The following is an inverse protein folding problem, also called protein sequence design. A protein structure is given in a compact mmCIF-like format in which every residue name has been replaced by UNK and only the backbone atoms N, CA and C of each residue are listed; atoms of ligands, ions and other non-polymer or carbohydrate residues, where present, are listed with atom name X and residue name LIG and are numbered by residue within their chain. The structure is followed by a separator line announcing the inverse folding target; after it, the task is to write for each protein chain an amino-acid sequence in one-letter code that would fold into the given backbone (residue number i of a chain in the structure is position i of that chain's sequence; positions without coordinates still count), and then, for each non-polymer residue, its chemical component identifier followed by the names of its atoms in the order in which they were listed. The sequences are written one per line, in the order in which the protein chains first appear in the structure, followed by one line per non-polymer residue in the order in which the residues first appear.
data_IF_951934375591
#
_entry.id   IF_951934375591
#
_cell.length_a   1.000
_cell.length_b   1.000
_cell.length_c   1.000
_cell.angle_alpha   90.00
_cell.angle_beta   90.00
_cell.angle_gamma   90.00
#
_symmetry.space_group_name_H-M   'P 1'
#
loop_
_entity.id
_entity.type
_entity.pdbx_description
1 polymer ?
#
# COMPACT_ATOMS: atom_id res chain seq x y z
N UNK A 1 -30.63 -8.56 -1.20
CA UNK A 1 -29.25 -8.90 -0.24
C UNK A 1 -28.78 -7.36 -0.05
N UNK A 2 -28.61 -7.27 0.82
CA UNK A 2 -27.59 -6.44 1.47
C UNK A 2 -26.06 -6.83 0.81
N UNK A 3 -25.52 -5.60 0.38
CA UNK A 3 -24.01 -6.16 -0.04
C UNK A 3 -22.91 -5.25 0.55
N UNK A 4 -22.06 -5.77 1.87
CA UNK A 4 -21.07 -5.61 2.76
C UNK A 4 -20.51 -4.74 1.55
N UNK A 5 -19.40 -3.44 1.98
CA UNK A 5 -18.48 -2.80 1.67
C UNK A 5 -16.98 -2.69 2.65
N UNK A 6 -16.11 -3.02 2.46
CA UNK A 6 -14.85 -2.67 2.95
C UNK A 6 -13.86 -1.53 2.32
N UNK A 7 -13.59 -1.07 3.26
CA UNK A 7 -12.07 -0.08 3.13
C UNK A 7 -11.23 -0.95 3.96
N UNK A 8 -9.98 -0.23 3.12
CA UNK A 8 -8.35 -1.35 4.38
C UNK A 8 -7.67 -0.28 3.96
N UNK A 9 -6.92 0.15 4.49
CA UNK A 9 -5.86 1.31 4.76
C UNK A 9 -4.57 0.74 5.40
N UNK A 10 -3.47 0.57 4.83
CA UNK A 10 -2.00 0.17 4.99
C UNK A 10 -1.17 1.18 5.03
N UNK A 11 -0.57 1.69 5.94
CA UNK A 11 0.55 2.92 5.80
C UNK A 11 1.54 2.36 6.74
N UNK A 12 2.67 2.43 6.01
CA UNK A 12 4.23 1.76 6.29
C UNK A 12 4.96 2.95 6.67
N UNK A 13 5.64 3.72 7.39
CA UNK A 13 6.27 4.70 7.79
C UNK A 13 7.57 3.96 8.72
N UNK A 14 8.82 4.00 7.74
CA UNK A 14 9.81 2.82 8.24
C UNK A 14 10.41 3.42 9.58
N UNK A 15 10.65 2.28 10.49
CA UNK A 15 9.84 0.92 10.09
C UNK A 15 9.15 0.41 10.70
N UNK A 16 8.08 1.29 11.11
CA UNK A 16 6.50 0.83 10.92
C UNK A 16 5.36 0.77 10.62
N UNK A 17 4.82 -0.14 11.08
CA UNK A 17 3.38 -0.64 10.18
C UNK A 17 2.29 -0.33 10.93
N UNK A 18 0.85 0.23 10.13
CA UNK A 18 0.03 -0.25 10.85
C UNK A 18 -1.01 -0.58 9.67
N UNK A 19 -2.38 -1.38 9.58
CA UNK A 19 -3.33 -1.57 9.22
C UNK A 19 -4.93 -0.73 9.99
N UNK A 20 -5.62 -0.62 8.63
CA UNK A 20 -6.99 -0.60 9.63
C UNK A 20 -8.09 -0.96 8.37
N UNK A 21 -8.89 -1.23 9.12
CA UNK A 21 -10.10 -1.98 8.37
C UNK A 21 -11.58 -1.36 8.61
N UNK A 22 -12.56 -1.00 7.64
CA UNK A 22 -14.03 -0.93 8.04
C UNK A 22 -15.07 -1.60 7.47
N UNK A 23 -15.92 -1.83 7.31
CA UNK A 23 -17.15 -2.98 6.89
C UNK A 23 -18.33 -1.89 7.32
N UNK A 24 -18.77 -1.63 6.60
CA UNK A 24 -20.25 -1.14 5.71
C UNK A 24 -21.31 -1.77 5.65
N UNK A 25 -22.20 -2.50 6.03
CA UNK A 25 -23.51 -3.60 5.46
C UNK A 25 -24.54 -2.33 5.05
N UNK A 26 -24.45 -2.36 3.91
CA UNK A 26 -25.29 -1.27 3.28
C UNK A 26 -26.84 -1.51 2.83
N UNK A 27 -27.27 -0.71 3.24
CA UNK A 27 -29.08 0.32 2.63
C UNK A 27 -28.15 1.79 2.71
N UNK A 28 -28.33 2.30 1.78
CA UNK A 28 -27.98 3.68 1.10
C UNK A 28 -28.35 4.54 0.47
N UNK A 29 -29.25 5.74 0.16
CA UNK A 29 -29.32 5.99 -1.08
C UNK A 29 -28.37 7.29 -1.35
N UNK A 30 -27.88 7.45 -2.80
CA UNK A 30 -26.55 8.35 -3.52
C UNK A 30 -27.31 9.64 -3.43
N UNK A 31 -26.45 10.52 -2.42
CA UNK A 31 -26.28 11.86 -2.99
C UNK A 31 -24.79 12.35 -3.55
N UNK A 32 -25.28 12.82 -4.81
CA UNK A 32 -23.93 13.46 -5.70
C UNK A 32 -23.62 14.47 -4.98
N UNK A 33 -21.77 14.48 -5.13
CA UNK A 33 -20.39 15.03 -5.50
C UNK A 33 -19.35 14.30 -6.01
N UNK A 34 -18.73 14.25 -7.03
CA UNK A 34 -17.39 13.98 -7.80
C UNK A 34 -17.15 12.36 -7.38
N UNK A 35 -17.31 11.91 -8.83
CA UNK A 35 -16.60 10.86 -9.05
C UNK A 35 -16.98 9.37 -8.21
N UNK A 36 -18.11 8.89 -8.71
CA UNK A 36 -18.64 7.44 -8.51
C UNK A 36 -17.53 6.58 -8.57
N UNK A 37 -17.45 5.35 -7.64
CA UNK A 37 -16.55 4.32 -8.17
C UNK A 37 -17.63 2.71 -9.22
N UNK A 38 -17.62 2.67 -10.12
CA UNK A 38 -18.15 1.67 -10.64
C UNK A 38 -17.97 0.69 -10.10
N UNK A 39 -19.13 -0.32 -9.88
CA UNK A 39 -18.98 -1.86 -9.06
C UNK A 39 -17.46 -2.54 -9.42
N UNK A 40 -17.10 -3.14 -8.48
CA UNK A 40 -15.89 -3.79 -9.00
C UNK A 40 -14.89 -3.75 -6.97
N UNK A 41 -14.16 -4.19 -7.42
CA UNK A 41 -13.02 -4.04 -6.55
C UNK A 41 -11.33 -3.05 -6.57
N UNK A 42 -11.05 -2.20 -6.09
CA UNK A 42 -10.11 -1.27 -6.51
C UNK A 42 -9.06 -1.46 -5.45
N UNK A 43 -7.88 -0.93 -6.02
CA UNK A 43 -6.91 -0.95 -5.33
C UNK A 43 -5.95 0.56 -5.68
N UNK A 44 -5.36 1.90 -4.85
CA UNK A 44 -5.09 2.72 -5.52
C UNK A 44 -3.60 2.86 -5.04
N UNK A 45 -2.59 3.35 -5.72
CA UNK A 45 -1.22 3.35 -4.51
C UNK A 45 -0.78 5.00 -5.25
N UNK A 46 0.67 5.53 -4.60
CA UNK A 46 1.22 5.91 -4.61
C UNK A 46 2.95 5.67 -4.34
N UNK A 47 3.55 6.37 -4.84
CA UNK A 47 5.37 5.63 -4.68
C UNK A 47 5.88 6.52 -3.27
N UNK A 48 6.84 5.79 -2.71
CA UNK A 48 6.38 6.29 -1.02
C UNK A 48 7.35 7.56 -1.16
N UNK A 49 6.87 8.66 -0.27
CA UNK A 49 7.42 9.54 0.13
C UNK A 49 8.60 9.76 0.84
N UNK A 50 10.09 10.48 0.65
CA UNK A 50 11.06 10.96 1.48
C UNK A 50 10.51 12.15 1.99
N UNK A 51 11.09 11.69 3.67
CA UNK A 51 10.66 13.43 4.14
C UNK A 51 11.86 14.43 3.39
N UNK A 52 11.76 15.86 3.29
CA UNK A 52 12.24 16.30 2.51
C UNK A 52 11.50 17.93 2.80
N UNK A 53 12.80 18.54 3.39
CA UNK A 53 11.86 20.70 3.91
C UNK A 53 11.60 21.28 3.12
N UNK A 54 10.64 22.13 3.69
CA UNK A 54 10.59 23.43 3.24
C UNK A 54 10.08 23.99 1.64
N UNK A 55 9.38 23.63 0.64
CA UNK A 55 9.49 23.99 -0.56
C UNK A 55 7.71 24.46 -0.78
N UNK A 56 7.52 25.52 -0.70
CA UNK A 56 6.07 26.01 -1.66
C UNK A 56 6.43 26.15 -3.27
N UNK A 57 5.63 25.73 -4.04
CA UNK A 57 5.66 26.11 -5.19
C UNK A 57 5.19 25.54 -6.18
N UNK A 58 4.09 24.67 -6.89
CA UNK A 58 3.89 24.78 -8.34
C UNK A 58 4.31 23.33 -8.61
N UNK A 59 3.52 22.51 -8.73
CA UNK A 59 3.70 21.39 -10.16
C UNK A 59 1.97 21.24 -10.82
N UNK A 60 1.85 22.18 -11.58
CA UNK A 60 1.00 22.18 -12.60
C UNK A 60 0.48 20.63 -13.89
N UNK A 61 -0.04 20.41 -13.38
CA UNK A 61 -0.44 18.97 -14.59
C UNK A 61 -0.15 18.96 -16.11
N UNK A 62 0.86 18.35 -16.24
CA UNK A 62 1.11 18.22 -17.71
C UNK A 62 1.26 16.59 -18.12
N UNK A 63 -0.53 16.23 -18.73
CA UNK A 63 -0.70 15.03 -19.40
C UNK A 63 0.08 15.06 -20.31
N UNK A 64 0.88 14.29 -20.74
CA UNK A 64 1.92 13.98 -21.78
C UNK A 64 0.74 12.46 -22.16
N UNK A 65 0.69 12.42 -23.57
CA UNK A 65 0.06 11.10 -23.84
C UNK A 65 1.65 10.47 -24.15
N UNK A 66 1.05 8.72 -24.18
CA UNK A 66 2.17 7.64 -24.37
C UNK A 66 2.65 7.64 -25.76
N UNK A 67 3.75 7.14 -26.49
CA UNK A 67 4.53 7.51 -27.28
C UNK A 67 3.95 6.14 -27.59
N UNK A 68 3.78 6.03 -28.87
CA UNK A 68 3.58 5.08 -30.21
C UNK A 68 4.91 4.54 -30.16
N UNK A 69 4.62 3.08 -30.59
CA UNK A 69 5.84 1.86 -30.68
C UNK A 69 5.81 1.16 -32.27
N UNK A 70 6.69 1.56 -32.89
CA UNK A 70 7.20 0.87 -34.13
C UNK A 70 8.86 0.23 -34.29
N UNK A 71 9.01 -0.38 -34.75
CA UNK A 71 10.36 -1.31 -33.90
C UNK A 71 11.60 -1.10 -35.04
N UNK A 72 12.41 -1.60 -34.05
CA UNK A 72 14.05 -1.53 -34.42
C UNK A 72 14.54 -2.71 -34.76
N UNK A 73 15.56 -3.29 -35.54
CA UNK A 73 16.05 -4.40 -35.84
C UNK A 73 17.57 -4.66 -34.91
N UNK A 74 18.15 -5.84 -35.25
CA UNK A 74 19.27 -6.57 -34.75
C UNK A 74 20.53 -5.66 -34.67
N UNK A 75 21.29 -5.88 -33.21
CA UNK A 75 22.71 -5.72 -33.56
C UNK A 75 23.75 -6.33 -31.83
N UNK A 76 23.81 -7.04 -31.65
CA UNK A 76 25.66 -7.75 -31.83
C UNK A 76 25.08 -8.91 -31.13
N UNK A 77 26.01 -10.33 -31.11
CA UNK A 77 26.20 -11.30 -29.58
C UNK A 77 27.73 -10.98 -29.51
N UNK A 78 28.05 -10.97 -28.24
CA UNK A 78 29.66 -11.68 -27.92
C UNK A 78 29.88 -13.19 -27.89
N UNK A 79 30.94 -12.99 -27.97
CA UNK A 79 32.14 -14.71 -27.85
C UNK A 79 31.87 -15.40 -26.61
N UNK A 80 31.78 -16.95 -26.43
CA UNK A 80 31.62 -17.80 -25.73
C UNK A 80 32.41 -17.36 -24.30
N UNK A 81 32.53 -17.16 -23.11
CA UNK A 81 32.92 -16.89 -21.84
C UNK A 81 32.83 -18.66 -21.54
N UNK A 82 34.19 -19.12 -21.16
CA UNK A 82 34.38 -20.67 -20.38
C UNK A 82 33.51 -21.27 -19.04
N UNK A 83 32.68 -21.97 -18.98
CA UNK A 83 32.21 -22.17 -18.13
C UNK A 83 32.93 -22.86 -17.07
N UNK A 84 33.38 -22.11 -15.65
CA UNK A 84 33.79 -22.28 -14.59
C UNK A 84 32.51 -22.97 -13.48
N UNK A 85 32.46 -23.98 -12.86
CA UNK A 85 31.32 -24.30 -11.65
C UNK A 85 30.98 -23.52 -10.65
N UNK A 86 30.28 -23.21 -10.72
CA UNK A 86 29.65 -22.31 -9.50
C UNK A 86 29.89 -22.98 -8.14
N UNK A 87 30.53 -22.09 -7.19
CA UNK A 87 30.65 -22.58 -5.55
C UNK A 87 29.03 -23.27 -5.22
N UNK A 88 29.57 -24.24 -4.23
CA UNK A 88 28.45 -25.05 -3.60
C UNK A 88 28.02 -24.38 -2.24
N UNK A 89 27.19 -23.77 -1.99
CA UNK A 89 26.74 -22.55 -1.30
C UNK A 89 25.90 -23.32 0.15
N UNK A 90 26.62 -23.05 1.23
CA UNK A 90 26.15 -23.73 2.47
C UNK A 90 24.73 -23.48 2.65
N UNK A 91 24.27 -24.85 3.87
CA UNK A 91 22.83 -24.85 3.94
C UNK A 91 22.54 -23.64 4.60
N UNK A 92 21.37 -22.82 4.62
CA UNK A 92 20.42 -21.70 4.65
C UNK A 92 20.33 -22.06 6.19
N UNK A 93 20.52 -21.56 6.80
CA UNK A 93 20.72 -21.60 8.53
C UNK A 93 19.09 -20.84 8.59
N UNK A 94 18.08 -21.89 9.80
CA UNK A 94 16.75 -21.16 9.72
C UNK A 94 16.77 -19.83 10.25
N UNK A 95 15.42 -18.96 9.10
CA UNK A 95 15.80 -17.95 9.74
C UNK A 95 14.69 -17.64 11.00
N UNK A 96 15.26 -16.63 12.00
CA UNK A 96 14.47 -16.10 13.26
C UNK A 96 12.91 -15.87 12.81
N UNK A 97 12.22 -16.88 13.54
CA UNK A 97 10.58 -16.44 13.76
C UNK A 97 10.51 -15.54 14.42
N UNK A 98 9.44 -14.36 13.80
CA UNK A 98 9.11 -13.25 14.29
C UNK A 98 8.38 -13.52 15.47
N UNK A 99 8.52 -12.48 16.68
CA UNK A 99 7.75 -13.11 17.64
C UNK A 99 6.13 -12.68 17.71
N UNK A 100 5.59 -12.93 18.03
CA UNK A 100 3.71 -12.84 17.87
C UNK A 100 3.34 -11.89 18.74
N UNK A 101 3.34 -10.39 18.05
CA UNK A 101 3.07 -9.42 18.39
C UNK A 101 0.85 -9.04 18.65
N UNK A 102 1.13 -9.79 20.06
CA UNK A 102 0.09 -9.63 20.66
C UNK A 102 -0.71 -8.31 21.27
N UNK A 103 -1.79 -8.07 20.25
CA UNK A 103 -2.13 -6.79 20.05
C UNK A 103 -3.31 -6.22 19.15
N UNK A 104 -2.77 -6.66 17.91
CA UNK A 104 -4.08 -6.57 16.76
C UNK A 104 -5.17 -7.08 16.48
N UNK A 105 -6.04 -7.45 17.25
CA UNK A 105 -7.16 -8.28 17.17
C UNK A 105 -8.44 -8.03 15.40
N UNK A 106 -8.51 -8.81 14.97
CA UNK A 106 -9.75 -8.74 13.85
C UNK A 106 -8.94 -8.40 12.22
N UNK A 107 -9.40 -8.07 11.52
CA UNK A 107 -8.89 -7.87 10.62
C UNK A 107 -7.82 -7.42 9.86
N UNK A 108 -7.73 -6.07 11.09
CA UNK A 108 -5.92 -5.21 10.81
C UNK A 108 -5.23 -6.18 11.19
N UNK A 109 -5.13 -7.28 12.45
CA UNK A 109 -4.42 -8.46 12.56
C UNK A 109 -4.15 -9.16 11.88
N UNK A 110 -5.23 -9.55 11.22
CA UNK A 110 -4.99 -10.34 10.00
C UNK A 110 -4.14 -9.88 9.10
N UNK A 111 -4.11 -8.44 8.60
CA UNK A 111 -3.28 -8.11 7.59
C UNK A 111 -1.90 -7.82 7.88
N UNK A 112 -1.86 -7.55 9.33
CA UNK A 112 -0.39 -7.38 9.41
C UNK A 112 0.50 -8.17 9.55
N UNK A 113 0.02 -9.51 9.73
CA UNK A 113 0.54 -10.73 10.10
C UNK A 113 0.56 -11.11 8.32
N UNK A 114 -0.26 -11.21 7.94
CA UNK A 114 0.02 -11.54 5.81
C UNK A 114 0.68 -10.62 5.51
N UNK A 115 1.11 -9.00 5.66
CA UNK A 115 2.36 -8.33 5.05
C UNK A 115 3.98 -8.81 5.64
N UNK A 116 3.42 -8.90 7.17
CA UNK A 116 5.22 -9.29 7.60
C UNK A 116 5.26 -11.32 7.21
N UNK A 117 4.32 -12.12 6.64
CA UNK A 117 4.71 -13.03 5.96
C UNK A 117 5.46 -12.81 4.43
N UNK A 118 4.50 -11.78 3.50
CA UNK A 118 5.22 -11.91 1.97
C UNK A 118 6.57 -10.67 2.17
N UNK A 119 6.95 -10.39 3.58
CA UNK A 119 8.20 -9.36 3.84
C UNK A 119 8.99 -10.73 4.17
N UNK A 120 8.25 -11.32 4.83
CA UNK A 120 9.68 -13.25 5.14
C UNK A 120 9.83 -14.05 4.07
N UNK A 121 8.79 -14.29 3.23
CA UNK A 121 8.60 -14.79 2.17
C UNK A 121 9.71 -14.06 0.80
N UNK A 122 9.93 -12.64 0.92
CA UNK A 122 11.05 -12.16 -0.21
C UNK A 122 12.01 -11.25 0.82
N UNK A 123 12.36 -12.50 1.68
CA UNK A 123 13.94 -12.05 2.71
C UNK A 123 13.69 -10.21 2.76
N UNK A 124 12.68 -9.77 3.10
CA UNK A 124 12.10 -8.10 3.50
C UNK A 124 12.38 -8.27 5.29
N UNK A 125 13.23 -7.09 5.81
CA UNK A 125 12.92 -7.77 7.29
C UNK A 125 11.34 -7.34 7.60
N UNK A 126 10.94 -8.16 8.51
CA UNK A 126 9.63 -7.15 9.82
C UNK A 126 9.56 -6.24 9.71
N UNK A 127 8.60 -5.21 9.64
CA UNK A 127 7.92 -4.08 10.30
C UNK A 127 7.32 -4.37 11.50
N UNK A 128 7.62 -3.35 12.60
CA UNK A 128 7.08 -3.54 13.62
C UNK A 128 5.71 -3.08 13.45
N UNK A 129 4.79 -3.32 15.06
CA UNK A 129 3.56 -2.54 14.72
C UNK A 129 3.42 -0.99 15.39
N UNK A 130 2.84 -0.25 14.82
CA UNK A 130 2.75 0.98 15.56
C UNK A 130 1.30 1.21 15.92
N UNK A 131 0.65 1.49 17.41
CA UNK A 131 -0.86 1.92 17.96
C UNK A 131 -0.95 3.48 17.17
N UNK A 132 0.07 4.29 16.75
CA UNK A 132 -0.10 5.53 16.58
C UNK A 132 -0.98 5.29 14.83
N UNK A 133 0.10 4.91 14.08
CA UNK A 133 -0.29 4.88 12.59
C UNK A 133 -1.81 3.93 12.59
N UNK A 134 -1.74 2.95 13.87
CA UNK A 134 -3.33 2.39 13.35
C UNK A 134 -3.91 3.24 13.53
N UNK A 135 -4.41 4.58 14.47
CA UNK A 135 -5.14 5.14 14.60
C UNK A 135 -5.27 6.57 13.54
N UNK A 136 -4.05 6.61 12.74
CA UNK A 136 -4.09 6.83 10.93
C UNK A 136 -4.58 6.20 10.50
N UNK A 137 -4.41 4.53 9.97
CA UNK A 137 -5.00 4.34 9.15
C UNK A 137 -6.41 4.06 9.80
N UNK A 138 -6.94 3.98 10.78
CA UNK A 138 -8.50 3.87 10.98
C UNK A 138 -9.06 4.83 10.70
N UNK A 139 -8.86 5.91 11.30
CA UNK A 139 -9.29 7.55 10.26
C UNK A 139 -9.50 7.53 8.92
N UNK A 140 -8.38 7.28 8.40
CA UNK A 140 -7.68 7.49 7.12
C UNK A 140 -9.12 6.29 6.36
N UNK A 141 -9.14 5.07 6.74
CA UNK A 141 -10.31 3.86 6.34
C UNK A 141 -11.75 5.11 6.62
N UNK A 142 -12.08 5.80 7.59
CA UNK A 142 -13.64 6.33 8.04
C UNK A 142 -13.20 7.63 7.46
N UNK A 143 -12.86 8.44 7.15
CA UNK A 143 -12.81 9.86 6.33
C UNK A 143 -13.10 9.24 4.81
N UNK A 144 -12.77 8.16 3.91
CA UNK A 144 -12.99 7.80 3.27
C UNK A 144 -14.05 7.38 3.26
N UNK A 145 -14.69 6.52 3.71
CA UNK A 145 -16.41 6.15 4.58
C UNK A 145 -17.16 7.61 4.09
N UNK A 146 -16.83 8.37 5.26
CA UNK A 146 -17.89 8.96 5.57
C UNK A 146 -17.76 10.08 4.21
N UNK A 147 -16.94 10.59 3.28
CA UNK A 147 -16.82 11.70 2.49
C UNK A 147 -16.89 10.56 1.41
N UNK A 148 -17.39 9.59 1.04
CA UNK A 148 -17.57 8.48 -0.13
C UNK A 148 -16.40 8.90 -1.09
N UNK A 149 -14.94 8.90 -0.99
CA UNK A 149 -14.37 9.32 -2.08
C UNK A 149 -13.66 8.39 -2.06
N UNK A 150 -12.40 7.62 -2.87
CA UNK A 150 -11.83 6.37 -2.74
C UNK A 150 -10.25 7.22 -3.84
N UNK A 151 -9.71 7.76 -2.83
CA UNK A 151 -8.09 8.51 -3.03
C UNK A 151 -7.18 8.83 -2.26
N UNK A 152 -5.67 8.58 -2.36
CA UNK A 152 -4.58 8.98 -1.40
C UNK A 152 -4.23 10.62 -1.04
N UNK A 153 -5.20 11.31 -1.88
CA UNK A 153 -5.41 12.69 -1.85
C UNK A 153 -7.13 12.98 -1.46
N UNK A 154 -6.99 13.80 -0.11
CA UNK A 154 -7.92 14.18 0.56
C UNK A 154 -8.63 15.23 -0.86
N UNK A 155 -9.97 14.77 -1.16
CA UNK A 155 -10.89 15.84 -2.17
C UNK A 155 -11.10 17.44 -1.52
N UNK A 156 -10.85 17.58 -0.33
CA UNK A 156 -11.07 19.18 -0.17
C UNK A 156 -9.51 20.31 -0.26
N UNK A 157 -8.88 19.31 -0.23
CA UNK A 157 -7.23 20.63 0.26
C UNK A 157 -6.41 19.88 -1.26
N UNK A 158 -6.28 18.74 -1.82
CA UNK A 158 -5.83 18.68 -3.24
C UNK A 158 -4.43 17.87 -2.26
N UNK A 159 -4.17 17.95 -1.10
CA UNK A 159 -2.87 17.18 -0.98
C UNK A 159 -3.11 15.65 0.03
N UNK A 160 -1.91 15.33 0.19
CA UNK A 160 -1.68 13.42 0.41
C UNK A 160 -2.15 13.69 1.97
N UNK A 161 -3.65 13.18 1.99
CA UNK A 161 -4.09 12.60 3.49
C UNK A 161 -3.39 11.91 4.21
N UNK A 162 -2.67 11.22 4.07
CA UNK A 162 -1.41 10.25 4.99
C UNK A 162 -0.76 11.64 5.55
N UNK A 163 0.09 12.33 4.75
CA UNK A 163 0.83 13.21 4.91
C UNK A 163 0.53 14.38 6.06
N UNK A 164 -0.67 14.71 5.73
CA UNK A 164 -1.25 15.48 6.72
C UNK A 164 -1.51 15.05 8.16
N UNK A 165 -2.00 13.94 7.75
CA UNK A 165 -2.65 13.00 9.49
C UNK A 165 -1.51 12.92 10.04
N UNK A 166 0.02 12.00 9.19
CA UNK A 166 1.19 11.62 10.23
C UNK A 166 1.68 13.31 10.97
N UNK A 167 1.64 14.34 9.91
CA UNK A 167 1.62 16.00 11.02
C UNK A 167 1.15 16.05 11.82
N UNK A 168 -0.65 15.56 11.79
CA UNK A 168 -1.38 16.19 13.07
C UNK A 168 -1.19 15.61 13.63
N UNK A 169 -0.74 14.14 13.82
CA UNK A 169 -0.25 13.50 15.06
C UNK A 169 1.18 13.24 15.61
N UNK A 170 1.77 14.40 14.76
CA UNK A 170 3.33 13.96 15.32
C UNK A 170 4.06 13.20 15.43
N UNK A 171 3.69 12.34 14.42
CA UNK A 171 4.47 10.83 14.05
C UNK A 171 5.14 11.31 12.98
N UNK A 172 6.67 11.28 13.25
CA UNK A 172 7.88 11.47 12.17
C UNK A 172 8.28 10.23 11.73
N UNK A 173 8.48 9.98 10.58
CA UNK A 173 9.22 9.07 9.18
C UNK A 173 10.18 9.72 8.87
N UNK A 174 10.68 8.93 8.38
CA UNK A 174 12.10 9.10 7.14
C UNK A 174 11.76 8.50 5.32
N UNK A 175 10.66 7.53 5.40
CA UNK A 175 9.62 7.37 4.56
C UNK A 175 8.67 7.18 4.97
N UNK A 176 7.58 7.49 4.06
CA UNK A 176 6.37 6.55 4.10
C UNK A 176 5.58 6.30 3.15
N UNK A 177 4.69 5.37 3.01
CA UNK A 177 3.65 5.35 1.75
C UNK A 177 2.36 4.67 2.46
N UNK A 178 0.93 4.62 1.48
CA UNK A 178 0.20 4.11 1.74
C UNK A 178 -0.76 3.49 0.45
N UNK A 179 -0.74 2.20 0.79
CA UNK A 179 -1.96 1.92 -0.01
C UNK A 179 -3.26 1.22 0.43
N UNK A 180 -3.96 1.60 -0.31
CA UNK A 180 -6.07 1.71 0.26
C UNK A 180 -6.50 0.50 -0.89
N UNK A 181 -7.54 -0.13 -0.17
CA UNK A 181 -8.17 -1.00 -1.01
C UNK A 181 -9.43 -0.64 -0.84
N UNK A 182 -10.29 -1.29 -1.56
CA UNK A 182 -11.93 -0.96 -1.64
C UNK A 182 -12.55 -2.49 -2.38
N UNK A 183 -12.98 -3.16 -1.50
CA UNK A 183 -13.86 -4.52 -1.71
C UNK A 183 -15.22 -4.83 -1.08
N UNK A 184 -16.33 -5.37 -2.08
CA UNK A 184 -18.09 -5.66 -1.45
C UNK A 184 -17.67 -7.06 -1.17
N UNK A 185 -16.53 -7.99 -1.20
CA UNK A 185 -16.61 -9.41 -0.75
C UNK A 185 -15.01 -9.40 -0.04
N UNK A 186 -15.10 -8.70 1.08
CA UNK A 186 -13.56 -8.69 1.93
C UNK A 186 -13.34 -10.21 3.03
N UNK A 187 -12.31 -10.68 2.01
CA UNK A 187 -11.28 -11.84 2.72
C UNK A 187 -10.13 -11.36 2.57
N UNK A 188 -9.40 -10.40 3.77
CA UNK A 188 -8.19 -10.12 4.35
C UNK A 188 -6.94 -10.86 2.81
N UNK A 189 -6.67 -12.05 3.23
CA UNK A 189 -5.93 -12.98 2.14
C UNK A 189 -6.58 -12.54 0.80
N UNK A 190 -7.63 -11.84 0.49
CA UNK A 190 -7.94 -11.38 -1.16
C UNK A 190 -7.32 -10.21 -1.21
N UNK A 191 -7.97 -9.13 -0.01
CA UNK A 191 -6.93 -8.12 -0.22
C UNK A 191 -5.59 -7.87 -0.20
N UNK A 192 -4.79 -8.52 0.42
CA UNK A 192 -3.14 -8.74 0.98
C UNK A 192 -2.59 -9.36 -0.94
N UNK A 193 -3.71 -10.04 -1.48
CA UNK A 193 -2.93 -10.72 -2.48
C UNK A 193 -2.99 -9.71 -3.66
N UNK A 194 -3.97 -8.75 -3.74
CA UNK A 194 -4.52 -8.02 -4.74
C UNK A 194 -3.39 -6.23 -4.66
N UNK A 195 -2.93 -6.22 -3.13
CA UNK A 195 -1.58 -5.45 -2.81
C UNK A 195 -0.59 -5.85 -3.05
N UNK A 196 -0.43 -7.30 -3.31
CA UNK A 196 0.93 -8.19 -3.68
C UNK A 196 1.00 -8.61 -5.58
N UNK A 197 0.13 -8.47 -5.86
CA UNK A 197 0.04 -8.36 -7.16
C UNK A 197 -0.09 -7.02 -8.23
N UNK A 198 -0.42 -5.74 -7.36
CA UNK A 198 -0.01 -4.48 -7.68
C UNK A 198 1.62 -4.36 -7.45
N UNK A 199 2.38 -3.30 -8.56
CA UNK A 199 3.33 -3.12 -8.21
C UNK A 199 4.28 -2.27 -7.52
N UNK A 200 2.98 -0.91 -7.63
CA UNK A 200 3.18 -0.37 -6.48
C UNK A 200 3.10 -0.35 -4.73
N UNK A 201 1.90 -1.23 -4.46
CA UNK A 201 1.55 -1.48 -3.46
C UNK A 201 2.65 -2.47 -2.91
N UNK A 202 2.80 -3.03 -3.73
CA UNK A 202 4.30 -4.32 -3.44
C UNK A 202 5.33 -3.88 -3.09
N UNK A 203 5.78 -2.58 -4.08
CA UNK A 203 7.12 -2.09 -3.46
C UNK A 203 6.75 -1.49 -2.40
N UNK A 204 5.80 -0.89 -2.24
CA UNK A 204 5.31 -0.15 -0.37
C UNK A 204 5.16 -1.39 0.35
N UNK A 205 4.87 -2.80 0.74
CA UNK A 205 4.83 -3.45 1.21
C UNK A 205 6.36 -4.57 1.96
N UNK A 206 7.18 -3.99 0.45
CA UNK A 206 8.44 -4.81 0.57
C UNK A 206 9.68 -3.67 0.76
N UNK A 207 9.21 -3.03 1.00
CA UNK A 207 10.51 -1.81 1.47
C UNK A 207 11.44 -2.03 2.88
#
# INVERSE_FOLDING_TARGET
MSRSVTRVVVIVAAPLLAVATITMLGSQPSRPVASRPVAGTQVASLRSLQAGASGLGQLAARITPPPTVTPVAASAAPAPVAVRPAPVRPPVRPRPTAPPVSGVGGAAGVEFSLVNQDRAANGVAAVAYSASLARVAQYRAQDMLNRNYFSHYDPSTGQLAFVQLLGLWGIAYSTAGENIAWSTNPSMAGINTMFMNSPDHRANILK
#
